data_IF_187875256624
#
_entry.id   IF_187875256624
#
_cell.length_a   1.000
_cell.length_b   1.000
_cell.length_c   1.000
_cell.angle_alpha   90.00
_cell.angle_beta   90.00
_cell.angle_gamma   90.00
#
_symmetry.space_group_name_H-M   'P 1'
#
loop_
_entity.id
_entity.type
_entity.pdbx_description
1 polymer ?
#
# COMPACT_ATOMS: atom_id res chain seq x y z
N UNK A 1 6.82 -8.78 -13.75
CA UNK A 1 6.73 -8.64 -12.43
C UNK A 1 7.11 -7.16 -12.13
N UNK A 2 6.24 -6.83 -10.88
CA UNK A 2 5.98 -5.33 -10.63
C UNK A 2 7.35 -4.79 -9.69
N UNK A 3 7.88 -3.94 -9.75
CA UNK A 3 8.85 -3.31 -8.46
C UNK A 3 7.93 -2.53 -7.55
N UNK A 4 8.23 -3.00 -5.93
CA UNK A 4 6.98 -1.89 -5.23
C UNK A 4 8.71 -1.10 -4.04
N UNK A 5 8.16 -0.28 -4.17
CA UNK A 5 9.01 0.42 -3.73
C UNK A 5 7.94 1.95 -2.66
N UNK A 6 8.69 2.29 -1.59
CA UNK A 6 8.36 2.76 -0.14
C UNK A 6 8.99 4.13 -0.33
N UNK A 7 8.41 5.07 -0.37
CA UNK A 7 8.12 6.50 -0.17
C UNK A 7 8.95 6.72 1.37
N UNK A 8 9.61 7.81 2.14
CA UNK A 8 10.08 8.25 3.41
C UNK A 8 8.72 7.99 3.99
N UNK A 9 7.95 8.67 3.97
CA UNK A 9 6.79 8.45 4.90
C UNK A 9 6.02 6.83 5.25
N UNK A 10 6.20 6.13 3.60
CA UNK A 10 5.62 4.70 4.36
C UNK A 10 6.64 3.72 5.62
N UNK A 11 7.89 4.35 4.64
CA UNK A 11 8.80 3.69 5.37
C UNK A 11 8.90 3.98 7.02
N UNK A 12 8.60 5.25 7.41
CA UNK A 12 8.15 5.26 8.61
C UNK A 12 7.16 4.46 9.54
N UNK A 13 6.23 4.62 8.47
CA UNK A 13 5.24 3.99 8.67
C UNK A 13 4.93 2.39 8.89
N UNK A 14 6.11 1.98 8.25
CA UNK A 14 6.28 0.48 8.08
C UNK A 14 6.90 0.11 9.89
N UNK A 15 7.76 1.18 9.84
CA UNK A 15 8.50 0.82 11.68
C UNK A 15 7.62 0.30 12.51
N UNK A 16 6.68 1.68 12.31
CA UNK A 16 5.48 1.91 13.25
C UNK A 16 4.70 0.42 13.10
N UNK A 17 3.90 -0.21 12.21
CA UNK A 17 3.36 -1.07 12.16
C UNK A 17 3.70 -2.44 12.22
N UNK A 18 5.59 -2.39 11.97
CA UNK A 18 6.31 -3.87 12.72
C UNK A 18 5.99 -3.84 14.26
N UNK A 19 6.53 -2.54 14.74
CA UNK A 19 6.04 -2.41 16.38
C UNK A 19 4.68 -3.22 16.79
N UNK A 20 3.79 -3.34 16.30
CA UNK A 20 2.88 -3.49 16.74
C UNK A 20 2.21 -4.89 15.74
N UNK A 21 3.19 -5.61 15.26
CA UNK A 21 2.25 -7.12 14.86
C UNK A 21 2.51 -6.82 13.67
N UNK A 22 2.16 -6.08 12.92
CA UNK A 22 1.56 -6.35 11.20
C UNK A 22 2.41 -6.38 10.04
N UNK A 23 3.82 -6.45 10.47
CA UNK A 23 4.73 -6.94 9.50
C UNK A 23 4.31 -8.14 8.45
N UNK A 24 4.10 -9.19 9.35
CA UNK A 24 3.70 -10.16 8.00
C UNK A 24 2.42 -9.71 7.28
N UNK A 25 1.76 -9.48 7.78
CA UNK A 25 0.43 -8.99 6.94
C UNK A 25 1.19 -7.81 5.79
N UNK A 26 1.60 -7.29 6.13
CA UNK A 26 2.55 -5.77 5.01
C UNK A 26 3.25 -6.75 3.76
N UNK A 27 3.97 -8.09 4.63
CA UNK A 27 4.93 -8.67 3.37
C UNK A 27 3.83 -9.05 2.33
N UNK A 28 2.71 -9.70 3.26
CA UNK A 28 1.71 -10.29 2.39
C UNK A 28 1.02 -9.70 1.39
N UNK A 29 1.02 -8.22 1.77
CA UNK A 29 0.45 -7.22 0.68
C UNK A 29 1.41 -7.05 -0.38
N UNK A 30 2.34 -6.81 -0.08
CA UNK A 30 3.58 -5.72 -0.95
C UNK A 30 3.76 -7.62 -2.37
N UNK A 31 3.67 -8.76 -1.22
CA UNK A 31 3.78 -9.96 -2.68
C UNK A 31 3.06 -9.56 -3.19
N UNK A 32 1.85 -9.36 -3.31
CA UNK A 32 0.26 -8.75 -4.00
C UNK A 32 0.58 -7.90 -5.01
N UNK A 33 0.86 -7.22 -4.32
CA UNK A 33 1.53 -5.76 -5.19
C UNK A 33 2.51 -6.36 -6.94
N UNK A 34 3.19 -6.92 -6.02
CA UNK A 34 4.40 -7.22 -7.14
C UNK A 34 3.74 -8.28 -8.16
N UNK A 35 3.13 -8.90 -8.08
CA UNK A 35 2.51 -9.84 -8.88
C UNK A 35 1.75 -8.92 -9.51
N UNK A 36 0.53 -7.95 -9.34
CA UNK A 36 -0.51 -7.55 -9.94
C UNK A 36 -1.14 -6.75 -9.10
N UNK A 37 -0.71 -5.49 -8.64
CA UNK A 37 -1.64 -4.19 -8.01
C UNK A 37 -3.13 -4.08 -8.22
N UNK A 38 -3.55 -4.62 -9.98
CA UNK A 38 -5.00 -4.37 -9.23
C UNK A 38 -5.86 -5.60 -9.48
N UNK A 39 -4.95 -6.54 -8.62
CA UNK A 39 -5.77 -7.82 -8.57
C UNK A 39 -6.65 -7.53 -7.15
N UNK A 40 -8.13 -8.26 -7.35
CA UNK A 40 -9.22 -7.78 -6.21
C UNK A 40 -9.26 -8.72 -5.03
N UNK A 41 -8.52 -9.49 -4.98
CA UNK A 41 -8.56 -10.54 -3.69
C UNK A 41 -7.35 -10.36 -3.12
N UNK A 42 -7.22 -9.73 -1.98
CA UNK A 42 -8.25 -8.80 -1.00
C UNK A 42 -8.56 -7.73 -1.95
N UNK A 43 -9.74 -6.86 -1.43
CA UNK A 43 -10.44 -5.60 -2.22
C UNK A 43 -9.29 -4.63 -2.11
N UNK A 44 -9.34 -3.80 -3.21
CA UNK A 44 -8.60 -2.78 -3.18
C UNK A 44 -9.76 -1.47 -3.56
N UNK A 45 -9.52 0.09 -3.11
CA UNK A 45 -10.13 0.84 -3.28
C UNK A 45 -9.95 2.11 -4.32
N UNK A 46 -10.36 2.63 -5.17
CA UNK A 46 -9.61 4.05 -5.71
C UNK A 46 -9.95 4.79 -4.51
N UNK A 47 -9.16 5.73 -4.31
CA UNK A 47 -9.44 6.95 -3.49
C UNK A 47 -9.56 8.51 -4.66
N UNK A 48 -10.11 9.16 -4.03
CA UNK A 48 -10.83 10.31 -4.62
C UNK A 48 -10.34 11.29 -4.11
N UNK A 49 -10.74 12.99 -4.53
CA UNK A 49 -10.13 13.79 -3.79
C UNK A 49 -9.01 14.12 -3.94
N UNK A 50 -8.18 14.62 -2.80
CA UNK A 50 -6.39 14.63 -2.99
C UNK A 50 -5.59 13.34 -3.06
N UNK A 51 -6.70 12.54 -3.11
CA UNK A 51 -5.33 11.15 -3.33
C UNK A 51 -6.03 10.60 -4.61
N UNK A 52 -6.84 11.41 -5.80
CA UNK A 52 -6.97 10.49 -6.47
C UNK A 52 -5.77 10.41 -7.69
N UNK A 53 -5.85 9.16 -7.98
CA UNK A 53 -4.95 7.99 -8.74
C UNK A 53 -4.18 7.44 -8.22
N UNK A 54 -4.66 7.42 -6.70
CA UNK A 54 -4.11 5.96 -5.73
C UNK A 54 -4.96 5.10 -5.47
N UNK A 55 -4.78 4.71 -4.96
CA UNK A 55 -5.51 3.36 -4.61
C UNK A 55 -5.12 2.57 -2.87
N UNK A 56 -6.05 2.10 -2.24
CA UNK A 56 -5.86 1.77 -0.91
C UNK A 56 -6.61 0.40 -0.35
N UNK A 57 -5.51 -0.54 0.22
CA UNK A 57 -5.81 -1.79 0.65
C UNK A 57 -5.65 -1.95 2.27
N UNK A 58 -6.83 -2.65 2.58
CA UNK A 58 -7.13 -2.70 4.10
C UNK A 58 -5.63 -3.52 4.40
N UNK A 59 -5.31 -2.84 5.77
CA UNK A 59 -4.03 -3.83 6.53
C UNK A 59 -4.45 -4.58 7.89
N UNK A 60 -5.30 -3.65 8.27
CA UNK A 60 -6.72 -4.19 9.71
C UNK A 60 -7.48 -3.55 9.15
N UNK A 61 -8.37 -3.56 10.65
CA UNK A 61 -9.57 -2.45 10.86
C UNK A 61 -9.24 -0.89 10.68
N UNK A 62 -7.79 -0.97 11.36
CA UNK A 62 -7.36 0.72 11.53
C UNK A 62 -6.92 1.26 10.35
N UNK A 63 -5.98 0.65 9.64
CA UNK A 63 -4.43 0.79 8.86
C UNK A 63 -5.01 0.78 7.64
N UNK A 64 -4.36 1.53 6.33
CA UNK A 64 -4.51 1.43 5.07
C UNK A 64 -3.32 1.36 4.52
N UNK A 65 -3.26 0.77 3.60
CA UNK A 65 -2.08 0.66 2.97
C UNK A 65 -2.17 1.37 1.54
N UNK A 66 -2.11 2.66 1.04
CA UNK A 66 -2.26 3.44 0.14
C UNK A 66 -0.81 3.63 -0.88
N UNK A 67 -1.02 3.47 -1.76
CA UNK A 67 -0.43 3.32 -3.21
C UNK A 67 -0.67 3.79 -4.52
N UNK A 68 0.42 4.03 -5.58
CA UNK A 68 -0.21 4.58 -6.37
C UNK A 68 0.63 3.22 -7.53
N UNK A 69 0.04 3.53 -8.91
CA UNK A 69 1.06 2.52 -9.36
C UNK A 69 1.48 3.52 -10.75
N UNK A 70 2.43 3.29 -11.48
CA UNK A 70 3.44 3.96 -12.26
C UNK A 70 3.09 3.16 -13.63
N UNK A 71 2.19 2.64 -14.30
CA UNK A 71 2.26 1.74 -15.52
C UNK A 71 3.83 1.75 -16.44
N UNK A 72 4.00 2.73 -16.60
CA UNK A 72 5.19 2.88 -17.88
C UNK A 72 6.70 2.44 -17.06
N UNK A 73 6.85 2.55 -15.89
CA UNK A 73 7.97 1.43 -15.42
C UNK A 73 7.56 0.72 -14.81
N UNK A 74 6.16 0.08 -14.54
CA UNK A 74 5.82 -1.19 -14.05
C UNK A 74 6.32 -1.33 -12.46
N UNK A 75 6.30 -0.23 -11.59
CA UNK A 75 6.32 0.32 -10.40
C UNK A 75 5.03 0.81 -9.45
N UNK A 76 5.44 0.01 -8.54
CA UNK A 76 4.45 0.41 -7.27
C UNK A 76 4.96 1.08 -6.33
N UNK A 77 4.69 2.93 -6.05
CA UNK A 77 5.07 3.43 -4.83
C UNK A 77 3.81 3.03 -3.66
N UNK A 78 4.37 2.86 -2.85
CA UNK A 78 3.40 3.15 -1.66
C UNK A 78 3.70 4.08 -1.04
N UNK A 79 2.81 4.99 -0.97
CA UNK A 79 3.32 6.17 0.09
C UNK A 79 2.56 6.39 1.39
N UNK A 80 1.68 5.75 1.95
CA UNK A 80 1.34 5.40 3.17
C UNK A 80 1.29 4.07 3.80
N UNK A 81 1.10 3.66 4.72
CA UNK A 81 0.70 2.41 5.79
C UNK A 81 0.22 2.70 6.57
N UNK A 82 -0.21 3.97 7.00
CA UNK A 82 -0.45 4.30 8.54
C UNK A 82 -1.92 4.72 8.83
N UNK A 83 -2.48 4.74 10.20
CA UNK A 83 -3.80 4.59 9.91
C UNK A 83 -4.73 5.31 9.14
N UNK A 84 -6.17 6.62 9.00
CA UNK A 84 -6.78 6.58 8.21
C UNK A 84 -5.88 7.44 7.49
N UNK A 85 -6.40 8.09 6.16
CA UNK A 85 -5.48 8.91 5.13
C UNK A 85 -6.86 9.81 5.46
N UNK A 86 -6.57 11.35 5.32
CA UNK A 86 -7.55 12.41 5.27
C UNK A 86 -7.39 13.13 3.56
#
# INVERSE_FOLDING_TARGET
MWEVILSKKAQEDLEKLRNIGLFNKIKELVGILRENPFLNSPYYEKLVGNLKGCYSRRINVKHRLVYRVIKEIQTVEIIRMWSHYE
#
